data_IF_805878727820
#
_entry.id   IF_805878727820
#
_cell.length_a   1.000
_cell.length_b   1.000
_cell.length_c   1.000
_cell.angle_alpha   90.00
_cell.angle_beta   90.00
_cell.angle_gamma   90.00
#
_symmetry.space_group_name_H-M   'P 1'
#
loop_
_entity.id
_entity.type
_entity.pdbx_description
1 polymer ?
#
# COMPACT_ATOMS: atom_id res chain seq x y z
N UNK A 1 28.02 13.28 10.05
CA UNK A 1 26.69 12.06 9.81
C UNK A 1 25.68 11.97 10.83
N UNK A 2 24.81 11.57 10.58
CA UNK A 2 23.56 11.95 11.75
C UNK A 2 23.55 10.32 11.91
N UNK A 3 23.70 10.11 13.00
CA UNK A 3 22.85 8.65 13.80
C UNK A 3 21.89 8.38 12.98
N UNK A 4 21.11 8.90 12.14
CA UNK A 4 20.02 7.93 11.94
C UNK A 4 21.06 7.87 10.38
N UNK A 5 21.62 8.21 9.49
CA UNK A 5 22.75 7.90 8.61
C UNK A 5 23.63 6.49 9.00
N UNK A 6 24.14 6.58 9.96
CA UNK A 6 25.03 5.73 10.47
C UNK A 6 24.10 4.25 10.91
N UNK A 7 22.99 4.42 11.24
CA UNK A 7 21.74 2.99 11.72
C UNK A 7 21.40 2.66 10.19
N UNK A 8 21.45 3.20 9.60
CA UNK A 8 20.99 3.02 8.01
C UNK A 8 21.70 1.64 7.11
N UNK A 9 22.73 1.95 6.99
CA UNK A 9 23.57 0.97 6.22
C UNK A 9 23.65 -0.30 6.57
N UNK A 10 23.58 -0.75 7.92
CA UNK A 10 23.45 -1.96 8.67
C UNK A 10 22.33 -2.64 8.56
N UNK A 11 21.28 -1.65 8.66
CA UNK A 11 20.32 -2.21 8.63
C UNK A 11 19.49 -2.89 7.45
N UNK A 12 19.80 -1.60 6.22
CA UNK A 12 19.51 -1.75 4.89
C UNK A 12 20.29 -3.31 4.36
N UNK A 13 21.49 -3.37 4.69
CA UNK A 13 22.28 -4.48 4.14
C UNK A 13 21.49 -5.87 4.82
N UNK A 14 21.39 -5.96 6.39
CA UNK A 14 20.07 -6.81 6.94
C UNK A 14 18.68 -7.59 6.00
N UNK A 15 18.37 -6.48 5.64
CA UNK A 15 17.22 -6.33 5.38
C UNK A 15 17.02 -6.68 3.57
N UNK A 16 18.30 -6.47 3.03
CA UNK A 16 18.85 -6.82 1.54
C UNK A 16 19.06 -8.31 1.49
N UNK A 17 19.98 -8.68 2.53
CA UNK A 17 20.73 -10.17 2.70
C UNK A 17 18.86 -11.14 2.84
N UNK A 18 18.03 -10.55 3.76
CA UNK A 18 16.78 -11.41 3.95
C UNK A 18 16.33 -11.39 2.93
N UNK A 19 15.71 -10.51 1.75
CA UNK A 19 15.26 -9.98 0.69
C UNK A 19 15.71 -11.10 -0.74
N UNK A 20 17.46 -11.10 -0.36
CA UNK A 20 18.29 -11.85 -1.50
C UNK A 20 18.07 -13.43 -0.99
N UNK A 21 17.90 -13.68 0.35
CA UNK A 21 17.99 -15.21 0.43
C UNK A 21 16.85 -16.25 0.14
N UNK A 22 15.25 -14.97 0.03
CA UNK A 22 13.92 -15.55 -0.35
C UNK A 22 13.83 -15.54 -1.63
N UNK A 23 14.84 -14.76 -2.34
CA UNK A 23 14.63 -14.95 -3.93
C UNK A 23 15.89 -16.47 -4.51
N UNK A 24 15.86 -17.26 -3.36
CA UNK A 24 16.71 -18.24 -3.54
C UNK A 24 16.22 -19.72 -4.17
N UNK A 25 14.63 -19.18 -3.60
CA UNK A 25 14.00 -20.40 -3.38
C UNK A 25 12.36 -20.17 -4.06
N UNK A 26 12.35 -19.15 -4.89
CA UNK A 26 10.98 -18.89 -5.29
C UNK A 26 9.48 -19.48 -5.50
N UNK A 27 9.65 -20.78 -6.01
CA UNK A 27 8.91 -21.79 -6.49
C UNK A 27 8.36 -22.53 -5.45
N UNK A 28 9.41 -22.51 -3.95
CA UNK A 28 9.04 -23.18 -2.34
C UNK A 28 8.35 -21.83 -1.93
N UNK A 29 8.91 -20.74 -2.25
CA UNK A 29 8.18 -19.68 -1.17
C UNK A 29 6.52 -19.64 -1.39
N UNK A 30 6.19 -19.80 -3.10
CA UNK A 30 4.92 -19.27 -3.38
C UNK A 30 4.21 -19.86 -3.24
N UNK A 31 4.79 -21.82 -3.11
CA UNK A 31 3.89 -22.40 -2.91
C UNK A 31 3.65 -22.69 -1.39
N UNK A 32 4.51 -22.22 -0.83
CA UNK A 32 4.36 -21.72 1.03
C UNK A 32 3.12 -20.79 1.48
N UNK A 33 3.54 -19.56 0.80
CA UNK A 33 2.19 -18.44 0.39
C UNK A 33 1.00 -19.51 0.39
N UNK A 34 1.07 -19.91 -0.99
CA UNK A 34 -0.49 -20.30 -1.40
C UNK A 34 -1.25 -21.32 -0.27
N UNK A 35 -0.77 -22.46 0.21
CA UNK A 35 -0.73 -22.73 1.04
C UNK A 35 -1.19 -22.36 2.46
N UNK A 36 -0.35 -21.33 3.07
CA UNK A 36 -0.56 -20.63 4.21
C UNK A 36 -1.58 -19.77 3.81
N UNK A 37 -2.23 -18.85 2.28
CA UNK A 37 -3.57 -18.40 2.17
C UNK A 37 -4.82 -19.43 2.41
N UNK A 38 -4.43 -20.27 1.60
CA UNK A 38 -5.90 -21.16 1.20
C UNK A 38 -6.17 -21.89 3.13
N UNK A 39 -5.10 -22.02 3.68
CA UNK A 39 -5.54 -22.95 4.70
C UNK A 39 -5.88 -21.86 5.93
N UNK A 40 -5.75 -20.59 5.77
CA UNK A 40 -6.21 -19.62 6.89
C UNK A 40 -7.43 -19.06 6.19
N UNK A 41 -7.98 -19.07 4.90
CA UNK A 41 -9.03 -18.84 4.82
C UNK A 41 -10.41 -19.96 4.21
N UNK A 42 -9.79 -21.26 4.90
CA UNK A 42 -10.99 -22.09 4.34
C UNK A 42 -11.81 -22.03 5.03
N UNK A 43 -11.77 -21.81 6.35
CA UNK A 43 -13.40 -21.75 7.39
C UNK A 43 -14.39 -20.49 6.25
N UNK A 44 -13.86 -19.61 5.90
CA UNK A 44 -14.44 -18.28 4.79
C UNK A 44 -15.53 -18.66 3.89
N UNK A 45 -17.01 -17.99 3.85
CA UNK A 45 -17.68 -18.13 2.66
C UNK A 45 -17.11 -18.54 1.23
N UNK A 46 -16.14 -17.63 1.04
CA UNK A 46 -15.43 -18.30 -0.33
C UNK A 46 -14.93 -19.54 0.13
N UNK A 47 -13.99 -19.72 1.04
CA UNK A 47 -12.84 -21.10 1.29
C UNK A 47 -14.09 -21.92 0.92
N UNK A 48 -15.19 -22.01 1.82
CA UNK A 48 -16.23 -23.20 1.89
C UNK A 48 -16.77 -23.48 0.44
N UNK A 49 -17.49 -22.47 -0.20
CA UNK A 49 -17.84 -22.64 -1.76
C UNK A 49 -17.12 -22.85 -2.69
N UNK A 50 -15.28 -22.90 -2.51
CA UNK A 50 -14.31 -23.53 -3.31
C UNK A 50 -13.58 -24.37 -2.79
N UNK A 51 -14.41 -25.51 -2.01
CA UNK A 51 -13.11 -26.52 -1.21
C UNK A 51 -12.26 -26.56 -0.83
N UNK A 52 -11.68 -25.44 -0.16
CA UNK A 52 -10.47 -24.97 0.14
C UNK A 52 -10.14 -25.80 1.28
N UNK A 53 -10.28 -26.72 1.68
CA UNK A 53 -10.00 -27.76 2.75
C UNK A 53 -9.70 -28.99 1.78
N UNK A 54 -9.84 -28.84 1.20
CA UNK A 54 -8.86 -30.26 -0.05
C UNK A 54 -7.83 -29.71 -0.82
N UNK A 55 -7.68 -28.42 -1.32
CA UNK A 55 -6.68 -27.83 -1.73
C UNK A 55 -5.29 -28.28 -0.82
N UNK A 56 -4.32 -29.16 -1.85
CA UNK A 56 -3.36 -29.47 -1.24
C UNK A 56 -2.15 -29.07 -2.30
N UNK A 57 -2.29 -29.05 -3.14
CA UNK A 57 -1.37 -28.58 -4.40
C UNK A 57 -1.49 -27.56 -5.40
N UNK A 58 -0.91 -26.65 -5.95
CA UNK A 58 -1.34 -26.11 -7.34
C UNK A 58 -1.90 -26.16 -8.27
N UNK A 59 -2.47 -27.59 -8.55
CA UNK A 59 -3.01 -27.97 -9.21
C UNK A 59 -4.85 -27.76 -8.93
N UNK A 60 -4.94 -28.49 -7.45
CA UNK A 60 -5.76 -28.50 -6.55
C UNK A 60 -6.25 -26.71 -6.73
N UNK A 61 -5.64 -25.86 -6.84
CA UNK A 61 -5.48 -24.93 -6.24
C UNK A 61 -6.36 -24.02 -7.53
N UNK A 62 -5.63 -24.26 -8.50
CA UNK A 62 -6.32 -23.83 -9.89
C UNK A 62 -7.43 -24.27 -10.46
N UNK A 63 -7.82 -25.69 -10.08
CA UNK A 63 -9.29 -25.99 -9.84
C UNK A 63 -10.49 -25.26 -9.23
N UNK A 64 -9.90 -25.20 -8.02
CA UNK A 64 -10.97 -24.48 -6.88
C UNK A 64 -10.69 -23.04 -7.03
N UNK A 65 -9.94 -22.15 -7.32
CA UNK A 65 -10.01 -20.81 -7.39
C UNK A 65 -9.40 -20.12 -9.03
N UNK A 66 -10.77 -20.64 -9.52
CA UNK A 66 -10.81 -20.16 -11.17
C UNK A 66 -10.21 -18.52 -11.39
N UNK A 67 -9.72 -17.81 -12.59
CA UNK A 67 -9.53 -16.84 -12.62
C UNK A 67 -10.81 -16.06 -13.07
N UNK A 68 -10.88 -14.81 -12.34
CA UNK A 68 -11.89 -13.97 -12.28
C UNK A 68 -11.70 -12.55 -12.08
N UNK A 69 -12.58 -11.92 -12.52
CA UNK A 69 -12.37 -10.29 -12.56
C UNK A 69 -12.51 -9.70 -11.31
N UNK A 70 -13.19 -7.96 -11.19
CA UNK A 70 -13.95 -7.86 -10.06
C UNK A 70 -15.38 -8.04 -10.14
N UNK A 71 -15.97 -8.20 -11.28
CA UNK A 71 -17.37 -8.23 -11.16
C UNK A 71 -18.01 -9.53 -11.33
N UNK A 72 -17.60 -11.08 -11.14
CA UNK A 72 -17.24 -11.92 -10.42
C UNK A 72 -17.18 -12.11 -9.32
N UNK A 73 -16.33 -11.19 -8.37
CA UNK A 73 -16.09 -11.36 -6.76
C UNK A 73 -17.02 -10.24 -6.69
N UNK A 74 -17.73 -9.42 -7.35
CA UNK A 74 -18.40 -8.11 -6.59
C UNK A 74 -20.02 -8.84 -5.42
N UNK A 75 -20.40 -9.56 -5.48
CA UNK A 75 -21.53 -10.81 -4.89
C UNK A 75 -20.70 -10.70 -3.78
N UNK A 76 -19.15 -11.05 -3.52
CA UNK A 76 -19.06 -11.83 -1.96
C UNK A 76 -18.81 -10.00 -1.49
N UNK A 77 -18.25 -9.10 -2.48
CA UNK A 77 -17.57 -7.98 -1.78
C UNK A 77 -19.14 -7.03 -1.57
N UNK A 78 -19.79 -7.20 -2.05
CA UNK A 78 -21.30 -6.75 -1.61
C UNK A 78 -21.69 -7.13 -0.31
N UNK A 79 -21.56 -8.55 0.02
CA UNK A 79 -21.49 -8.93 1.47
C UNK A 79 -21.26 -8.40 2.80
N UNK A 80 -19.35 -8.39 2.18
CA UNK A 80 -18.77 -7.77 2.90
C UNK A 80 -19.21 -5.85 3.30
N UNK A 81 -19.77 -5.59 2.32
CA UNK A 81 -20.25 -3.79 2.66
C UNK A 81 -21.44 -4.15 3.23
N UNK A 82 -22.31 -5.09 3.31
CA UNK A 82 -23.24 -5.02 4.15
C UNK A 82 -23.12 -5.49 5.51
N UNK A 83 -21.39 -5.44 5.71
CA UNK A 83 -20.83 -5.82 7.27
C UNK A 83 -20.85 -7.27 7.25
N UNK A 84 -21.42 -7.99 7.14
CA UNK A 84 -20.59 -9.42 7.05
C UNK A 84 -19.22 -9.75 7.13
N UNK A 85 -18.49 -10.38 7.88
CA UNK A 85 -17.54 -11.33 8.11
C UNK A 85 -17.32 -12.57 7.43
N UNK A 86 -15.80 -13.00 7.30
CA UNK A 86 -15.58 -13.99 7.16
C UNK A 86 -15.74 -14.53 5.53
N UNK A 87 -16.13 -13.68 5.17
CA UNK A 87 -16.65 -13.68 3.19
C UNK A 87 -15.45 -14.18 2.61
N UNK A 88 -14.32 -13.40 1.86
CA UNK A 88 -13.26 -13.64 1.41
C UNK A 88 -11.69 -13.98 2.40
N UNK A 89 -11.86 -13.19 3.36
CA UNK A 89 -10.76 -13.33 4.33
C UNK A 89 -11.35 -13.59 6.04
N UNK A 90 -10.87 -14.24 6.79
CA UNK A 90 -11.06 -14.61 8.22
C UNK A 90 -11.71 -12.52 8.75
N UNK A 91 -12.09 -12.48 9.36
CA UNK A 91 -13.31 -10.83 10.41
C UNK A 91 -13.69 -10.48 9.21
N UNK A 92 -13.59 -9.04 9.67
CA UNK A 92 -13.44 -7.93 8.71
C UNK A 92 -12.08 -7.16 8.04
N UNK A 93 -12.62 -7.08 6.94
CA UNK A 93 -11.31 -5.74 6.10
C UNK A 93 -10.88 -4.41 7.18
N UNK A 94 -9.98 -4.71 7.12
CA UNK A 94 -9.58 -3.07 8.11
C UNK A 94 -10.39 -1.53 7.08
N UNK A 95 -10.20 -1.99 5.84
CA UNK A 95 -10.26 -0.83 4.83
C UNK A 95 -11.54 -1.56 3.71
N UNK A 96 -11.42 -0.79 2.72
CA UNK A 96 -12.14 -0.71 1.49
C UNK A 96 -10.89 0.48 0.79
N UNK A 97 -10.06 0.08 -0.24
CA UNK A 97 -9.84 0.80 -1.01
C UNK A 97 -10.35 1.11 -2.58
N UNK A 98 -11.30 2.55 -2.71
CA UNK A 98 -11.88 2.75 -3.66
C UNK A 98 -10.97 3.10 -4.84
N UNK A 99 -11.23 2.51 -6.09
CA UNK A 99 -10.41 2.71 -7.26
C UNK A 99 -11.73 3.11 -8.64
N UNK A 100 -10.96 4.23 -9.08
CA UNK A 100 -11.74 5.17 -10.53
C UNK A 100 -12.02 4.25 -11.39
N UNK A 101 -12.83 3.07 -11.53
CA UNK A 101 -12.89 1.74 -12.12
C UNK A 101 -13.73 2.97 -13.37
N UNK A 102 -12.92 2.97 -14.71
CA UNK A 102 -13.98 3.21 -15.60
C UNK A 102 -14.87 2.73 -16.37
N UNK A 103 -15.31 1.36 -16.49
CA UNK A 103 -16.32 0.83 -16.69
C UNK A 103 -17.21 0.26 -15.62
N UNK A 104 -17.40 -0.04 -14.40
CA UNK A 104 -18.42 -0.63 -13.59
C UNK A 104 -18.69 0.58 -12.38
N UNK A 105 -18.21 1.43 -12.54
CA UNK A 105 -18.46 2.26 -11.14
C UNK A 105 -17.10 2.13 -10.56
N UNK A 106 -17.57 2.43 -9.18
CA UNK A 106 -16.09 2.50 -8.20
C UNK A 106 -16.03 0.96 -8.05
N UNK A 107 -15.04 0.85 -7.90
CA UNK A 107 -14.30 -0.59 -7.35
C UNK A 107 -14.38 -0.64 -5.90
N UNK A 108 -14.47 -1.60 -4.86
CA UNK A 108 -13.90 -1.42 -3.69
C UNK A 108 -13.03 -2.89 -3.35
N UNK A 109 -11.82 -2.64 -2.98
CA UNK A 109 -10.84 -3.72 -2.50
C UNK A 109 -10.83 -3.86 -1.37
N UNK A 110 -10.99 -5.13 -0.74
CA UNK A 110 -10.56 -5.06 0.70
C UNK A 110 -9.58 -4.87 1.15
N UNK A 111 -8.68 -4.31 1.88
CA UNK A 111 -7.54 -4.54 2.67
C UNK A 111 -7.55 -4.55 4.05
N UNK A 112 -7.26 -5.64 4.34
CA UNK A 112 -6.84 -6.42 5.33
C UNK A 112 -5.81 -6.44 6.42
N UNK A 113 -6.50 -6.41 7.98
CA UNK A 113 -5.32 -6.83 9.07
C UNK A 113 -3.85 -6.99 8.41
N UNK A 114 -4.27 -8.50 7.81
CA UNK A 114 -2.77 -8.93 7.26
C UNK A 114 -2.04 -8.61 6.21
N UNK A 115 -2.79 -7.72 5.25
CA UNK A 115 -2.18 -7.40 3.89
C UNK A 115 -1.50 -5.77 4.40
N UNK A 116 -1.92 -4.77 5.24
CA UNK A 116 -1.71 -3.45 5.64
C UNK A 116 -0.22 -3.62 5.63
N UNK A 117 0.50 -4.17 6.50
CA UNK A 117 1.83 -4.14 7.02
C UNK A 117 3.03 -4.04 5.00
N UNK A 118 1.97 -5.24 4.09
CA UNK A 118 2.96 -5.49 2.84
C UNK A 118 2.73 -4.27 2.11
N UNK A 119 2.20 -3.42 2.55
CA UNK A 119 1.81 -1.64 1.79
C UNK A 119 3.32 -0.84 2.35
N UNK A 120 3.33 -0.66 3.43
CA UNK A 120 4.48 -0.03 4.78
C UNK A 120 5.66 -0.40 4.47
N UNK A 121 6.13 -2.05 4.44
CA UNK A 121 6.96 -2.81 4.55
C UNK A 121 8.19 -2.97 3.05
N UNK A 122 6.96 -2.82 1.53
CA UNK A 122 7.13 -2.43 0.61
C UNK A 122 8.07 -1.61 0.46
N UNK A 123 7.56 0.20 0.78
CA UNK A 123 8.18 1.49 0.13
C UNK A 123 9.22 1.32 1.64
N UNK A 124 9.41 0.94 2.40
CA UNK A 124 10.47 0.95 3.43
C UNK A 124 11.57 0.00 3.04
N UNK A 125 11.40 -1.08 1.94
CA UNK A 125 12.30 -2.06 1.88
C UNK A 125 12.93 -1.55 0.42
N UNK A 126 12.49 -0.63 -0.17
CA UNK A 126 12.81 -0.09 -1.51
C UNK A 126 13.79 1.00 -1.27
N UNK A 127 13.22 1.57 0.08
CA UNK A 127 14.41 2.57 0.46
C UNK A 127 15.52 1.95 1.03
N UNK A 128 15.81 1.01 1.48
CA UNK A 128 16.79 0.01 1.82
C UNK A 128 17.42 -0.19 1.00
N UNK A 129 16.78 -0.86 -0.31
CA UNK A 129 17.50 -1.60 -1.23
C UNK A 129 18.11 -0.63 -1.59
N UNK A 130 18.00 0.43 -2.07
CA UNK A 130 18.65 1.90 -2.34
C UNK A 130 19.81 2.29 -1.66
N UNK A 131 19.52 2.28 -0.65
CA UNK A 131 20.98 2.27 0.80
C UNK A 131 21.90 1.74 0.19
N UNK A 132 21.48 0.26 0.47
CA UNK A 132 21.84 -0.66 0.04
C UNK A 132 22.79 -1.00 -0.83
N UNK A 133 22.75 -0.50 -2.20
CA UNK A 133 22.80 -0.66 -3.56
C UNK A 133 24.11 0.74 -3.94
N UNK A 134 23.59 1.78 -3.47
CA UNK A 134 23.91 3.06 -3.42
C UNK A 134 25.47 3.29 -2.44
N UNK A 135 24.76 3.19 -1.16
CA UNK A 135 25.34 3.29 -0.04
C UNK A 135 25.20 5.01 0.05
N UNK A 136 24.09 5.06 -0.33
CA UNK A 136 24.03 7.21 -0.02
C UNK A 136 22.81 6.51 1.14
N UNK A 137 23.02 7.45 2.07
CA UNK A 137 21.73 7.83 2.82
C UNK A 137 21.65 9.28 2.48
N UNK A 138 22.16 9.93 2.36
CA UNK A 138 22.04 11.47 2.47
C UNK A 138 20.58 12.24 2.24
N UNK A 139 19.55 11.34 1.45
CA UNK A 139 18.32 11.34 1.32
C UNK A 139 17.41 11.30 2.51
N UNK A 140 18.19 10.70 3.49
CA UNK A 140 17.37 10.53 5.03
C UNK A 140 17.31 11.80 5.98
N UNK A 141 17.99 13.00 5.25
CA UNK A 141 18.28 14.07 6.48
C UNK A 141 17.48 15.03 5.80
N UNK A 142 16.77 14.76 4.86
CA UNK A 142 16.29 16.08 4.29
C UNK A 142 14.13 16.00 4.33
N UNK A 143 13.63 16.72 3.89
CA UNK A 143 12.13 16.27 3.68
C UNK A 143 12.11 15.60 2.72
N UNK A 144 10.58 14.53 2.62
CA UNK A 144 10.14 13.66 1.66
C UNK A 144 8.37 14.28 1.53
N UNK A 145 8.23 13.85 0.12
CA UNK A 145 7.12 14.07 -0.11
C UNK A 145 6.69 12.74 -0.60
N UNK A 146 5.59 12.46 -0.38
CA UNK A 146 4.49 11.23 -1.40
C UNK A 146 3.14 11.98 -1.69
N UNK A 147 3.02 12.71 -2.67
CA UNK A 147 2.08 12.73 -3.60
C UNK A 147 0.99 11.91 -3.42
N UNK A 148 -0.22 11.72 -2.81
CA UNK A 148 -1.08 10.42 -3.04
C UNK A 148 -2.50 11.39 -3.01
N UNK A 149 -3.40 10.59 -2.57
CA UNK A 149 -4.74 10.32 -2.23
C UNK A 149 -5.16 11.55 -1.26
N UNK A 150 -6.32 11.72 -1.13
CA UNK A 150 -6.56 12.37 0.33
C UNK A 150 -6.86 11.31 1.62
N UNK A 151 -6.25 11.58 2.92
CA UNK A 151 -6.21 10.75 4.26
C UNK A 151 -7.45 10.26 4.34
N UNK A 152 -8.64 11.38 4.00
CA UNK A 152 -9.95 11.01 4.39
C UNK A 152 -10.13 9.78 4.57
N UNK A 153 -11.46 9.65 5.80
CA UNK A 153 -11.88 8.11 5.55
C UNK A 153 -13.80 8.51 5.84
N UNK A 154 -13.74 7.67 4.86
CA UNK A 154 -15.96 7.18 5.21
C UNK A 154 -15.61 6.24 5.97
N UNK A 155 -17.12 5.62 6.63
CA UNK A 155 -16.74 4.58 7.15
C UNK A 155 -18.08 3.96 6.74
N UNK A 156 -18.54 2.85 6.13
CA UNK A 156 -19.44 1.63 6.06
C UNK A 156 -19.56 0.60 6.99
N UNK A 157 -20.52 0.36 7.90
CA UNK A 157 -20.37 -0.92 8.88
C UNK A 157 -19.39 -1.51 9.52
N UNK A 158 -18.47 -0.23 10.22
CA UNK A 158 -17.47 -0.27 10.58
C UNK A 158 -16.10 -0.42 9.54
N UNK A 159 -16.01 -0.44 8.56
CA UNK A 159 -15.50 -0.51 7.67
C UNK A 159 -14.60 0.80 7.27
N UNK A 160 -13.27 0.86 6.97
CA UNK A 160 -12.80 2.49 6.50
C UNK A 160 -13.14 2.85 5.20
N UNK A 161 -13.23 3.57 4.65
CA UNK A 161 -13.19 3.55 3.46
C UNK A 161 -12.34 4.88 2.40
N UNK A 162 -11.41 4.76 1.71
CA UNK A 162 -11.01 5.81 0.93
C UNK A 162 -10.00 5.32 0.14
N UNK A 163 -9.13 6.34 -0.51
CA UNK A 163 -7.93 5.94 -1.53
C UNK A 163 -7.00 5.64 -0.71
N UNK A 164 -6.36 3.85 -1.53
CA UNK A 164 -5.55 3.43 -0.44
C UNK A 164 -4.01 4.39 -0.13
N UNK A 165 -3.07 4.92 -0.83
CA UNK A 165 -2.32 5.95 -0.50
C UNK A 165 -2.67 6.42 0.71
N UNK A 166 -4.59 7.31 0.88
CA UNK A 166 -4.85 8.05 1.81
C UNK A 166 -5.03 7.24 3.31
N UNK A 167 -4.97 5.94 3.35
CA UNK A 167 -5.56 4.76 3.81
C UNK A 167 -4.13 4.58 4.65
N UNK A 168 -3.06 4.32 3.63
CA UNK A 168 -1.70 3.93 4.35
C UNK A 168 -1.13 5.26 4.87
N UNK A 169 -1.47 6.44 4.66
CA UNK A 169 -0.93 7.62 5.74
C UNK A 169 -1.42 7.11 7.11
N UNK A 170 -2.18 6.52 7.51
CA UNK A 170 -2.67 6.05 9.17
C UNK A 170 -1.84 5.34 9.45
N UNK A 171 -0.98 4.54 8.77
CA UNK A 171 -0.40 3.79 9.57
C UNK A 171 1.43 4.01 8.99
N UNK A 172 1.55 5.15 8.95
CA UNK A 172 2.96 5.25 8.54
C UNK A 172 3.19 6.24 9.89
N UNK A 173 4.59 5.46 10.41
CA UNK A 173 4.80 5.75 12.53
C UNK A 173 5.07 6.85 12.18
N UNK A 174 4.66 7.75 13.65
CA UNK A 174 4.74 9.53 13.79
C UNK A 174 6.38 10.30 13.58
N UNK A 175 7.04 9.51 14.32
CA UNK A 175 8.48 9.99 14.29
C UNK A 175 8.55 10.08 12.64
N UNK A 176 8.26 9.84 11.56
CA UNK A 176 8.17 9.86 9.69
C UNK A 176 7.67 10.71 9.60
N UNK A 177 6.48 11.01 10.05
CA UNK A 177 5.86 12.08 9.44
C UNK A 177 6.45 13.84 9.87
N UNK A 178 7.20 13.89 10.67
CA UNK A 178 7.83 15.14 11.20
C UNK A 178 8.71 15.73 10.15
N UNK A 179 9.27 14.53 9.40
CA UNK A 179 10.18 14.59 7.51
C UNK A 179 9.21 14.69 6.55
N UNK A 180 7.63 14.53 7.00
CA UNK A 180 7.34 14.36 4.94
C UNK A 180 6.06 15.81 5.71
N UNK A 181 6.21 15.92 4.06
CA UNK A 181 4.96 17.19 3.72
C UNK A 181 4.48 16.03 2.70
N UNK A 182 3.01 17.11 2.17
CA UNK A 182 2.89 18.51 2.66
C UNK A 182 1.74 18.15 4.19
N UNK A 183 1.48 19.15 4.35
CA UNK A 183 0.45 19.10 5.76
C UNK A 183 -0.43 18.02 5.94
N UNK A 184 -1.31 17.51 6.46
CA UNK A 184 -2.05 16.56 6.87
C UNK A 184 -3.84 17.82 5.71
N UNK A 185 -3.83 18.96 6.48
CA UNK A 185 -5.14 19.45 5.71
C UNK A 185 -4.81 19.73 4.51
N UNK A 186 -3.56 20.00 3.96
CA UNK A 186 -3.27 20.48 2.18
C UNK A 186 -3.08 18.50 1.87
N UNK A 187 -3.01 18.06 2.57
CA UNK A 187 -3.28 16.55 1.68
C UNK A 187 -4.92 16.27 1.41
N UNK A 188 -6.04 16.57 2.73
CA UNK A 188 -6.70 16.50 2.60
C UNK A 188 -7.98 17.41 1.43
N UNK A 189 -7.41 18.18 0.81
CA UNK A 189 -7.76 19.32 -0.52
C UNK A 189 -8.34 18.33 -1.43
N UNK A 190 -9.36 18.23 -2.10
CA UNK A 190 -10.35 17.58 -3.48
C UNK A 190 -9.89 18.08 -4.59
N UNK A 191 -10.16 18.91 -4.49
CA UNK A 191 -9.32 19.97 -5.74
C UNK A 191 -8.17 19.38 -5.80
N UNK A 192 -7.99 18.83 -6.99
CA UNK A 192 -6.17 18.67 -7.61
C UNK A 192 -5.29 19.60 -7.87
N UNK A 193 -5.92 20.23 -8.82
CA UNK A 193 -4.68 21.66 -9.18
C UNK A 193 -4.81 22.61 -8.01
N UNK A 194 -5.70 22.65 -7.02
CA UNK A 194 -5.94 23.89 -5.46
C UNK A 194 -4.88 22.89 -4.71
N UNK A 195 -4.59 21.87 -4.58
CA UNK A 195 -3.64 20.86 -3.96
C UNK A 195 -2.51 21.03 -4.45
N UNK A 196 -2.26 20.59 -5.89
CA UNK A 196 -0.31 20.47 -5.94
C UNK A 196 0.01 22.31 -5.64
N UNK A 197 -0.65 23.35 -6.13
CA UNK A 197 -0.70 24.71 -5.89
C UNK A 197 0.30 24.65 -4.47
N UNK A 198 -0.72 24.61 -3.67
CA UNK A 198 -0.77 24.56 -1.96
C UNK A 198 0.56 23.53 -1.70
N UNK A 199 0.83 22.48 -2.12
CA UNK A 199 2.12 21.56 -2.03
C UNK A 199 2.97 22.42 -2.50
N UNK A 200 3.09 22.88 -3.43
CA UNK A 200 4.00 23.27 -4.49
C UNK A 200 4.59 24.57 -3.27
N UNK A 201 4.03 25.71 -2.96
CA UNK A 201 3.91 26.54 -1.76
C UNK A 201 4.52 25.82 -0.55
N UNK A 202 3.85 24.96 -0.25
CA UNK A 202 4.69 24.40 1.08
C UNK A 202 5.77 23.62 1.28
N UNK A 203 6.51 23.31 -0.02
CA UNK A 203 7.54 22.35 -0.62
C UNK A 203 8.73 23.43 -0.87
N UNK A 204 8.58 24.53 -2.01
CA UNK A 204 9.58 25.21 -2.39
C UNK A 204 10.80 26.01 -2.12
N UNK A 205 10.66 25.53 -0.49
CA UNK A 205 11.74 26.63 0.18
C UNK A 205 12.28 25.30 1.10
N UNK A 206 11.55 24.39 1.15
CA UNK A 206 12.10 22.82 2.12
C UNK A 206 13.48 22.13 1.55
N UNK A 207 14.31 21.44 1.85
CA UNK A 207 15.51 20.52 1.40
C UNK A 207 14.59 19.36 1.06
N UNK A 208 13.50 19.24 -0.04
CA UNK A 208 13.46 18.31 -0.54
C UNK A 208 14.03 17.11 -0.78
N UNK A 209 14.35 15.99 -0.14
CA UNK A 209 15.18 15.40 -0.66
C UNK A 209 15.17 13.58 -1.10
N UNK A 210 13.55 13.40 -1.26
CA UNK A 210 12.73 12.20 -1.22
C UNK A 210 11.38 12.93 -2.03
N UNK A 211 11.31 12.65 -3.17
CA UNK A 211 9.70 12.61 -3.89
C UNK A 211 9.33 11.22 -4.26
N UNK A 212 7.58 10.91 -4.11
CA UNK A 212 7.50 9.74 -4.36
C UNK A 212 5.90 10.01 -5.05
N UNK A 213 5.64 9.34 -5.84
CA UNK A 213 4.04 9.88 -6.43
C UNK A 213 4.17 9.09 -7.54
N UNK A 214 2.98 9.16 -8.24
CA UNK A 214 2.74 8.61 -9.52
C UNK A 214 2.94 9.11 -10.69
N UNK A 215 3.87 8.52 -11.20
CA UNK A 215 4.35 9.82 -12.39
C UNK A 215 3.90 10.98 -12.95
N UNK A 216 2.53 11.06 -14.26
CA UNK A 216 1.74 12.44 -14.08
C UNK A 216 1.75 13.22 -12.75
N UNK A 217 1.44 12.75 -11.96
CA UNK A 217 1.46 13.79 -10.68
C UNK A 217 2.85 14.42 -9.86
N UNK A 218 3.66 13.96 -10.33
CA UNK A 218 5.28 14.27 -9.70
C UNK A 218 5.82 15.03 -11.00
N UNK A 219 4.81 14.43 -12.50
CA UNK A 219 5.24 15.87 -13.27
C UNK A 219 4.49 17.33 -13.30
N UNK A 220 3.35 16.99 -12.70
CA UNK A 220 2.41 18.43 -12.58
C UNK A 220 2.85 19.28 -11.16
N UNK A 221 3.77 18.54 -10.75
CA UNK A 221 3.77 18.94 -9.35
C UNK A 221 5.67 19.89 -9.60
N UNK A 222 6.63 19.53 -10.58
CA UNK A 222 7.63 19.78 -10.69
C UNK A 222 7.06 21.04 -12.11
N UNK A 223 6.43 21.13 -12.69
CA UNK A 223 5.73 21.90 -14.02
C UNK A 223 5.83 23.12 -12.83
N UNK A 224 4.57 23.11 -11.65
CA UNK A 224 4.03 24.34 -11.60
C UNK A 224 5.24 24.82 -10.49
N UNK A 225 6.13 23.60 -9.90
CA UNK A 225 7.35 24.75 -9.23
C UNK A 225 7.88 25.43 -10.17
N UNK A 226 7.89 25.22 -10.97
CA UNK A 226 8.96 25.72 -12.09
C UNK A 226 7.80 27.57 -12.40
N UNK A 227 6.99 27.37 -12.46
CA UNK A 227 5.81 28.36 -12.63
C UNK A 227 5.72 29.48 -11.87
N UNK A 228 6.51 29.08 -9.93
CA UNK A 228 5.90 29.60 -8.97
C UNK A 228 7.46 29.94 -8.16
N UNK A 229 8.58 29.46 -9.27
CA UNK A 229 9.70 29.56 -8.75
C UNK A 229 10.86 30.78 -9.03
#
# INVERSE_FOLDING_TARGET
>A
MSIKSSLARPFASYVASKIKSAHTKPIEHQKKIMLQLIAQAKDTAFGNANNFESVKTYSDFKQAVPIADYEALKPWIEKIKQGEQNILWPGKPLYFAKTSGTTSGVKYIPITKASMPNHINSARNALLMYINNSGNTDFVNGKMIFLQGSPEVEELHGIKIGRLSGLVYHHVPGYLLKNRLPSYQTNCIEDWEEKVEKICRETIKENMTLISGIPPWVIMYFEKLLEIS
#
